data_IF_306697480192
#
_entry.id   IF_306697480192
#
_cell.length_a   1.000
_cell.length_b   1.000
_cell.length_c   1.000
_cell.angle_alpha   90.00
_cell.angle_beta   90.00
_cell.angle_gamma   90.00
#
_symmetry.space_group_name_H-M   'P 1'
#
loop_
_entity.id
_entity.type
_entity.pdbx_description
1 polymer ?
#
# COMPACT_ATOMS: atom_id res chain seq x y z
N UNK A 1 26.89 -44.23 -33.71
CA UNK A 1 26.83 -42.75 -33.23
C UNK A 1 26.50 -42.60 -32.12
N UNK A 2 27.16 -42.05 -31.34
CA UNK A 2 26.80 -42.12 -29.59
C UNK A 2 25.95 -40.73 -29.29
N UNK A 3 25.41 -40.75 -28.16
CA UNK A 3 24.15 -40.22 -27.32
C UNK A 3 25.27 -38.30 -27.85
N UNK A 4 26.27 -38.60 -27.28
CA UNK A 4 26.71 -37.31 -27.19
C UNK A 4 26.84 -36.40 -28.37
N UNK A 5 27.42 -37.31 -29.75
CA UNK A 5 27.21 -36.81 -30.90
C UNK A 5 25.88 -36.43 -30.93
N UNK A 6 24.80 -37.18 -31.12
CA UNK A 6 23.23 -36.21 -31.00
C UNK A 6 23.08 -35.25 -30.62
N UNK A 7 23.10 -34.94 -29.40
CA UNK A 7 23.09 -33.90 -28.50
C UNK A 7 23.66 -32.83 -29.04
N UNK A 8 25.40 -32.92 -29.43
CA UNK A 8 26.04 -31.73 -30.22
C UNK A 8 25.26 -31.35 -31.44
N UNK A 9 24.57 -31.68 -32.04
CA UNK A 9 24.03 -32.08 -33.37
C UNK A 9 22.99 -31.10 -33.22
N UNK A 10 22.10 -31.56 -32.09
CA UNK A 10 20.43 -30.91 -31.92
C UNK A 10 21.19 -28.98 -31.44
N UNK A 11 22.34 -29.07 -30.65
CA UNK A 11 22.48 -28.25 -30.01
C UNK A 11 23.24 -26.82 -31.33
N UNK A 12 23.52 -27.32 -32.14
CA UNK A 12 24.21 -26.87 -33.47
C UNK A 12 22.80 -26.50 -34.39
N UNK A 13 21.94 -26.81 -34.58
CA UNK A 13 20.94 -27.26 -35.15
C UNK A 13 19.84 -25.59 -35.03
N UNK A 14 19.75 -25.93 -33.42
CA UNK A 14 19.04 -24.81 -32.65
C UNK A 14 20.01 -23.37 -32.52
N UNK A 15 21.25 -23.02 -32.95
CA UNK A 15 21.92 -21.75 -32.68
C UNK A 15 21.70 -21.44 -34.32
N UNK A 16 22.14 -22.56 -35.29
CA UNK A 16 21.82 -21.94 -36.85
C UNK A 16 20.28 -21.23 -37.21
N UNK A 17 18.97 -21.87 -36.65
CA UNK A 17 17.55 -21.43 -36.97
C UNK A 17 17.30 -20.10 -35.91
N UNK A 18 18.82 -19.54 -35.00
CA UNK A 18 18.43 -18.44 -34.31
C UNK A 18 19.04 -17.25 -34.90
N UNK A 19 19.57 -17.23 -36.24
CA UNK A 19 20.14 -16.10 -37.23
C UNK A 19 19.21 -15.50 -38.19
N UNK A 20 18.19 -15.85 -38.25
CA UNK A 20 17.39 -15.88 -39.15
C UNK A 20 16.04 -14.98 -38.71
N UNK A 21 15.82 -14.41 -37.67
CA UNK A 21 14.60 -13.63 -37.66
C UNK A 21 15.37 -12.43 -36.62
N UNK A 22 16.42 -11.87 -37.42
CA UNK A 22 16.69 -10.27 -37.32
C UNK A 22 15.76 -9.45 -38.44
N UNK A 23 14.73 -9.23 -38.36
CA UNK A 23 13.78 -8.31 -38.93
C UNK A 23 14.84 -7.16 -39.87
N UNK A 24 14.86 -6.63 -41.18
CA UNK A 24 16.17 -5.23 -40.96
C UNK A 24 15.02 -4.27 -40.78
N UNK A 25 14.93 -3.32 -40.21
CA UNK A 25 14.35 -2.00 -39.23
C UNK A 25 14.27 -1.20 -40.52
N UNK A 26 13.91 -0.95 -41.74
CA UNK A 26 14.29 0.07 -42.65
C UNK A 26 12.80 -0.22 -43.53
N UNK A 27 11.61 0.19 -42.95
CA UNK A 27 10.53 0.34 -43.84
C UNK A 27 10.27 2.31 -42.84
N UNK A 28 10.22 2.95 -43.72
CA UNK A 28 9.63 4.03 -43.50
C UNK A 28 8.23 4.50 -43.83
N UNK A 29 7.56 4.32 -42.63
CA UNK A 29 6.52 3.97 -42.64
C UNK A 29 6.14 5.48 -43.44
N UNK A 30 4.85 5.25 -44.06
CA UNK A 30 4.50 6.23 -45.43
C UNK A 30 3.10 6.81 -44.56
N UNK A 31 3.06 7.93 -43.77
CA UNK A 31 2.17 8.21 -42.55
C UNK A 31 0.92 8.14 -43.76
N UNK A 32 -0.29 7.36 -43.34
CA UNK A 32 -1.45 7.68 -44.65
C UNK A 32 -2.16 8.52 -43.60
N UNK A 33 -3.02 9.64 -44.54
CA UNK A 33 -3.35 10.91 -43.52
C UNK A 33 -4.74 10.33 -42.80
N UNK A 34 -5.00 9.58 -42.60
CA UNK A 34 -6.27 8.71 -42.54
C UNK A 34 -5.70 8.44 -41.15
N UNK A 35 -4.56 8.25 -40.40
CA UNK A 35 -4.01 7.88 -39.53
C UNK A 35 -4.38 9.61 -38.34
N UNK A 36 -3.90 10.55 -39.04
CA UNK A 36 -3.91 12.01 -38.17
C UNK A 36 -5.60 12.22 -37.82
N UNK A 37 -6.43 11.22 -38.56
CA UNK A 37 -7.95 11.63 -37.88
C UNK A 37 -8.01 11.45 -36.01
N UNK A 38 -8.53 12.41 -35.21
CA UNK A 38 -8.49 12.70 -33.94
C UNK A 38 -9.39 10.98 -33.62
N UNK A 39 -8.47 9.98 -32.80
CA UNK A 39 -9.01 8.81 -32.21
C UNK A 39 -9.90 9.51 -31.20
N UNK A 40 -11.38 9.68 -31.61
CA UNK A 40 -12.46 10.12 -30.51
C UNK A 40 -11.97 9.33 -29.06
N UNK A 41 -11.47 10.03 -28.07
CA UNK A 41 -11.24 9.25 -27.04
C UNK A 41 -12.44 8.13 -26.38
N UNK A 42 -12.42 6.93 -26.77
CA UNK A 42 -12.79 5.99 -26.02
C UNK A 42 -12.64 6.34 -24.33
N UNK A 43 -13.32 7.37 -23.66
CA UNK A 43 -13.13 7.66 -22.06
C UNK A 43 -13.51 6.12 -21.94
N UNK A 44 -12.27 5.18 -21.31
CA UNK A 44 -12.22 3.99 -20.59
C UNK A 44 -12.85 4.73 -19.74
N UNK A 45 -13.90 4.81 -18.43
CA UNK A 45 -14.17 4.91 -17.73
C UNK A 45 -14.14 3.68 -16.70
N UNK A 46 -13.13 3.55 -16.32
CA UNK A 46 -12.80 2.96 -15.50
C UNK A 46 -13.04 3.32 -13.65
N UNK A 47 -14.21 3.05 -13.41
CA UNK A 47 -14.38 2.84 -12.31
C UNK A 47 -13.84 2.47 -10.98
N UNK A 48 -12.83 2.70 -10.29
CA UNK A 48 -12.69 1.78 -9.40
C UNK A 48 -13.52 1.93 -8.37
N UNK A 49 -14.41 1.09 -8.11
CA UNK A 49 -15.21 1.24 -7.14
C UNK A 49 -14.38 0.50 -5.55
N UNK A 50 -13.77 1.41 -4.43
CA UNK A 50 -13.54 1.45 -3.62
C UNK A 50 -14.26 0.64 -2.57
N UNK A 51 -14.63 -0.16 -2.18
CA UNK A 51 -14.84 -0.56 -0.97
C UNK A 51 -14.75 0.17 0.45
N UNK A 52 -15.63 0.48 1.07
CA UNK A 52 -15.44 1.77 2.23
C UNK A 52 -15.69 0.75 3.58
N UNK A 53 -14.44 0.91 4.22
CA UNK A 53 -14.85 0.25 5.76
C UNK A 53 -15.37 0.43 6.67
N UNK A 54 -14.62 1.49 7.32
CA UNK A 54 -15.35 2.82 8.65
C UNK A 54 -14.55 4.25 8.36
N UNK A 55 -15.47 5.13 9.11
CA UNK A 55 -14.65 6.46 8.69
C UNK A 55 -14.92 7.23 10.71
N UNK A 56 -14.06 7.76 10.69
CA UNK A 56 -13.92 8.46 12.03
C UNK A 56 -13.92 10.21 11.44
N UNK A 57 -14.95 10.70 11.74
CA UNK A 57 -15.05 11.88 11.48
C UNK A 57 -14.77 12.95 12.63
N UNK A 58 -14.25 14.47 12.43
CA UNK A 58 -13.74 14.94 13.51
C UNK A 58 -14.35 15.35 14.58
N UNK A 59 -15.84 15.06 14.28
CA UNK A 59 -16.69 14.87 15.61
C UNK A 59 -16.80 14.25 16.28
N UNK A 60 -16.66 13.28 16.03
CA UNK A 60 -16.32 11.68 16.11
C UNK A 60 -14.96 11.82 17.20
N UNK A 61 -14.05 12.28 16.64
CA UNK A 61 -12.79 12.40 17.00
C UNK A 61 -12.60 13.19 18.30
N UNK A 62 -13.20 14.26 18.71
CA UNK A 62 -12.93 15.05 19.68
C UNK A 62 -13.91 14.09 20.68
N UNK A 63 -14.81 13.78 20.50
CA UNK A 63 -15.99 13.00 21.72
C UNK A 63 -15.11 11.72 21.85
N UNK A 64 -14.39 10.89 21.18
CA UNK A 64 -13.68 9.79 21.41
C UNK A 64 -12.48 10.37 22.73
N UNK A 65 -12.00 11.34 22.33
CA UNK A 65 -10.67 12.27 22.66
C UNK A 65 -10.78 12.53 24.21
N UNK A 66 -12.38 13.09 24.67
CA UNK A 66 -12.43 13.59 25.77
C UNK A 66 -12.67 12.50 26.59
N UNK A 67 -13.31 11.53 25.97
CA UNK A 67 -13.44 10.28 27.32
C UNK A 67 -12.09 9.30 27.05
N UNK A 68 -11.12 9.64 26.15
CA UNK A 68 -10.02 9.07 26.57
C UNK A 68 -8.79 9.53 27.64
N UNK A 69 -9.21 10.82 27.90
CA UNK A 69 -8.11 11.95 29.04
C UNK A 69 -8.60 11.12 30.25
N UNK A 70 -10.00 10.84 30.11
CA UNK A 70 -10.76 10.84 31.51
C UNK A 70 -10.42 8.89 32.10
N UNK A 71 -10.09 8.43 30.90
CA UNK A 71 -10.01 6.87 31.18
C UNK A 71 -8.56 6.65 31.53
N UNK A 72 -7.61 7.53 30.91
CA UNK A 72 -6.29 7.30 30.88
C UNK A 72 -5.02 6.43 31.50
N UNK A 73 -5.78 5.99 32.75
CA UNK A 73 -4.59 4.75 32.99
C UNK A 73 -3.88 3.61 32.99
N UNK A 74 -2.43 4.57 33.15
CA UNK A 74 -0.93 3.88 32.67
C UNK A 74 -1.05 2.66 32.02
N UNK A 75 -1.23 2.39 30.79
CA UNK A 75 -0.69 1.03 30.25
C UNK A 75 0.42 0.82 30.39
N UNK A 76 0.72 -1.01 30.72
CA UNK A 76 1.99 -1.40 31.30
C UNK A 76 2.99 -1.05 29.82
N UNK A 77 3.04 0.28 29.21
CA UNK A 77 4.68 0.84 28.06
C UNK A 77 6.11 0.94 29.38
N UNK A 78 6.19 0.67 30.26
CA UNK A 78 7.36 1.00 31.44
C UNK A 78 8.82 0.43 30.78
N UNK A 79 8.87 -0.17 29.40
CA UNK A 79 9.61 -1.01 29.38
C UNK A 79 10.37 -0.17 27.79
N UNK A 80 9.44 0.82 26.83
CA UNK A 80 9.53 1.16 25.62
C UNK A 80 9.82 2.43 25.37
N UNK A 81 10.59 2.94 25.17
CA UNK A 81 11.01 4.34 24.81
C UNK A 81 10.51 4.27 23.49
N UNK A 82 10.04 5.49 23.03
CA UNK A 82 9.22 5.90 22.19
C UNK A 82 10.28 7.12 21.05
N UNK A 83 11.15 6.64 20.20
CA UNK A 83 12.17 7.46 19.30
C UNK A 83 11.37 8.62 18.44
N UNK A 84 12.02 9.58 18.50
CA UNK A 84 11.70 10.66 17.62
C UNK A 84 11.01 10.09 16.39
N UNK A 85 11.85 8.97 15.76
CA UNK A 85 11.54 8.24 14.15
C UNK A 85 9.82 7.90 14.70
N UNK A 86 9.69 6.97 15.87
CA UNK A 86 8.05 6.49 16.47
C UNK A 86 7.20 7.66 16.58
N UNK A 87 7.68 8.81 17.30
CA UNK A 87 6.80 10.07 17.24
C UNK A 87 6.12 10.88 16.00
N UNK A 88 7.14 10.90 15.13
CA UNK A 88 6.80 10.88 13.36
C UNK A 88 6.04 10.40 12.58
N UNK A 89 6.14 8.91 12.45
CA UNK A 89 5.61 8.27 12.64
C UNK A 89 4.14 8.31 13.19
N UNK A 90 3.71 8.14 14.25
CA UNK A 90 2.51 7.99 15.35
C UNK A 90 1.86 9.66 14.27
N UNK A 91 2.72 11.07 14.23
CA UNK A 91 1.75 11.94 13.33
C UNK A 91 1.92 12.13 12.14
N UNK A 92 2.19 11.20 11.17
CA UNK A 92 2.27 11.11 9.97
C UNK A 92 1.33 9.91 9.75
N UNK A 93 0.63 9.74 8.13
CA UNK A 93 -0.14 9.59 7.26
C UNK A 93 0.18 7.83 7.49
N UNK A 94 1.30 7.38 7.08
CA UNK A 94 1.63 6.24 7.73
C UNK A 94 1.26 5.17 8.92
N UNK A 95 0.86 5.90 9.84
CA UNK A 95 -0.02 5.17 11.14
C UNK A 95 -1.37 5.71 10.65
N UNK A 96 -2.06 6.03 9.81
CA UNK A 96 -3.19 5.48 9.68
C UNK A 96 -3.23 4.63 8.65
N UNK A 97 -2.76 4.84 7.79
CA UNK A 97 -2.33 3.55 6.97
C UNK A 97 -2.31 2.44 7.36
N UNK A 98 -1.30 2.11 8.28
CA UNK A 98 -1.28 1.19 8.96
C UNK A 98 -2.31 0.49 10.04
N UNK A 99 -2.88 1.39 10.65
CA UNK A 99 -3.93 0.99 11.60
C UNK A 99 -5.40 0.36 10.55
N UNK A 100 -5.66 1.38 9.12
CA UNK A 100 -6.27 0.55 8.63
C UNK A 100 -5.96 -0.78 7.99
N UNK A 101 -4.61 -1.10 7.64
CA UNK A 101 -4.58 -2.24 7.24
C UNK A 101 -4.51 -3.20 8.36
N UNK A 102 -3.91 -2.84 9.54
CA UNK A 102 -3.76 -3.99 10.94
C UNK A 102 -5.11 -4.31 11.86
N UNK A 103 -5.94 -3.00 11.72
CA UNK A 103 -7.38 -3.44 12.20
C UNK A 103 -8.45 -3.15 11.49
N UNK A 104 -8.55 -3.88 10.57
CA UNK A 104 -9.18 -4.16 9.45
C UNK A 104 -10.71 -5.01 10.20
N UNK A 105 -11.77 -4.61 9.77
CA UNK A 105 -13.44 -5.09 10.69
C UNK A 105 -13.38 -5.27 11.72
N UNK A 106 -12.67 -5.23 12.61
CA UNK A 106 -13.09 -4.99 14.15
C UNK A 106 -14.82 -4.09 14.51
N UNK A 107 -15.28 -4.84 15.11
CA UNK A 107 -16.75 -4.32 15.62
C UNK A 107 -16.85 -3.26 16.20
N UNK A 108 -15.40 -2.96 16.96
CA UNK A 108 -14.86 -0.94 17.78
C UNK A 108 -13.81 -0.81 17.08
N UNK A 109 -13.82 0.52 17.16
CA UNK A 109 -12.76 1.49 16.32
C UNK A 109 -11.57 1.64 17.37
N UNK A 110 -10.87 1.04 16.74
CA UNK A 110 -9.17 1.03 17.44
C UNK A 110 -8.17 2.51 17.52
N UNK A 111 -8.79 3.11 16.42
CA UNK A 111 -8.34 4.37 16.41
C UNK A 111 -9.13 5.67 16.71
N UNK A 112 -10.35 6.08 17.59
CA UNK A 112 -11.58 6.24 17.48
C UNK A 112 -11.35 8.24 17.74
N UNK A 113 -10.36 8.73 17.72
CA UNK A 113 -9.61 9.93 18.38
C UNK A 113 -8.88 11.03 17.41
N UNK A 114 -8.45 10.15 16.47
CA UNK A 114 -7.93 10.81 14.91
C UNK A 114 -8.72 10.67 14.01
N UNK A 115 -9.40 11.64 12.63
CA UNK A 115 -10.02 11.45 12.39
C UNK A 115 -9.41 10.76 10.91
N UNK A 116 -10.03 10.02 10.09
CA UNK A 116 -9.52 9.26 8.66
C UNK A 116 -10.70 8.23 8.61
N UNK A 117 -10.42 7.98 7.15
CA UNK A 117 -11.43 6.91 6.27
C UNK A 117 -10.11 5.74 5.93
N UNK A 118 -11.20 4.38 6.27
CA UNK A 118 -10.60 3.31 5.59
C UNK A 118 -11.58 2.53 4.38
N UNK A 119 -10.20 2.41 3.54
CA UNK A 119 -10.96 1.64 2.81
C UNK A 119 -10.89 0.29 2.45
N UNK A 120 -11.75 -0.33 2.39
CA UNK A 120 -11.35 -2.43 1.86
C UNK A 120 -10.76 -2.34 0.41
N UNK A 121 -9.61 -2.37 0.39
CA UNK A 121 -8.67 -2.41 -0.66
C UNK A 121 -8.12 -3.98 -0.83
N UNK A 122 -7.58 -4.06 -2.47
CA UNK A 122 -6.75 -5.59 -2.54
C UNK A 122 -5.43 -5.24 -1.70
N UNK A 123 -5.04 -6.23 -0.97
CA UNK A 123 -4.06 -6.33 -0.02
C UNK A 123 -2.84 -6.57 -0.57
N UNK A 124 -2.21 -5.50 -1.34
CA UNK A 124 -0.51 -5.20 -1.15
C UNK A 124 0.14 -4.33 -0.70
N UNK A 125 -0.65 -3.84 0.72
CA UNK A 125 0.12 -3.52 1.72
C UNK A 125 1.20 -4.41 2.85
N UNK A 126 2.20 -3.84 3.00
CA UNK A 126 2.59 -4.05 4.70
C UNK A 126 2.80 -3.24 5.51
N UNK A 127 2.48 -3.45 6.88
CA UNK A 127 2.93 -1.89 7.75
C UNK A 127 4.10 -1.36 7.72
N UNK A 128 4.26 -0.31 7.24
CA UNK A 128 5.47 0.64 7.60
C UNK A 128 6.35 0.46 8.71
N UNK A 129 5.71 -0.19 9.88
CA UNK A 129 6.21 -0.19 10.97
C UNK A 129 6.77 -1.84 11.04
N UNK A 130 6.38 -2.43 9.98
CA UNK A 130 6.91 -4.24 10.56
C UNK A 130 5.95 -4.84 10.47
N UNK A 131 5.36 -4.59 11.30
CA UNK A 131 4.04 -6.31 11.51
C UNK A 131 2.89 -5.23 12.19
N UNK A 132 1.69 -5.89 12.26
CA UNK A 132 0.47 -5.83 12.85
C UNK A 132 0.84 -5.51 14.21
N UNK A 133 1.36 -7.11 15.13
CA UNK A 133 2.14 -7.10 16.69
C UNK A 133 2.73 -5.80 16.76
N UNK A 134 3.72 -5.67 15.86
CA UNK A 134 4.73 -3.93 16.17
C UNK A 134 3.63 -2.77 16.25
N UNK A 135 2.71 -2.73 15.48
CA UNK A 135 1.65 -1.87 15.11
C UNK A 135 1.13 -1.55 16.52
N UNK A 136 0.16 -2.69 16.86
CA UNK A 136 -0.73 -2.68 18.36
C UNK A 136 0.31 -1.71 19.53
N UNK A 137 1.47 -2.59 19.40
CA UNK A 137 2.23 -1.54 20.89
C UNK A 137 2.89 -0.60 20.61
N UNK A 138 3.34 -0.26 19.75
CA UNK A 138 3.56 1.18 19.12
C UNK A 138 2.23 2.30 19.43
N UNK A 139 0.99 1.42 18.93
CA UNK A 139 -0.38 2.92 19.16
C UNK A 139 -0.52 2.99 20.42
N UNK A 140 -0.33 1.85 21.50
CA UNK A 140 -0.78 1.97 22.53
C UNK A 140 0.46 2.83 23.23
N UNK A 141 1.46 2.43 23.00
CA UNK A 141 2.65 2.68 24.20
C UNK A 141 3.27 4.09 23.83
N UNK A 142 3.38 4.65 22.28
CA UNK A 142 3.88 5.91 21.69
C UNK A 142 2.79 6.54 21.16
N UNK A 143 2.22 6.13 20.32
CA UNK A 143 1.30 6.75 19.48
C UNK A 143 -0.23 7.54 20.51
N UNK A 144 -0.57 6.58 21.32
CA UNK A 144 -1.71 7.25 21.64
C UNK A 144 -1.90 8.73 22.92
N UNK A 145 -0.34 8.56 23.28
CA UNK A 145 -0.31 9.83 24.05
C UNK A 145 0.46 11.00 23.47
N UNK A 146 0.87 10.69 22.03
CA UNK A 146 1.50 12.23 21.04
C UNK A 146 0.08 12.52 20.69
N UNK A 147 -0.69 11.54 20.01
CA UNK A 147 -1.88 12.06 19.39
C UNK A 147 -2.54 12.34 20.38
N UNK A 148 -3.35 12.17 21.43
CA UNK A 148 -3.82 13.19 22.32
C UNK A 148 -3.15 14.59 22.81
N UNK A 149 -2.01 14.62 22.78
CA UNK A 149 -1.46 15.69 23.28
C UNK A 149 -2.18 16.79 21.78
N UNK A 150 -1.80 16.17 20.67
CA UNK A 150 -1.83 17.25 19.62
C UNK A 150 -3.37 17.45 19.32
N UNK A 151 -4.42 16.67 19.58
CA UNK A 151 -5.60 17.06 19.85
C UNK A 151 -6.40 17.65 20.15
N UNK A 152 -5.64 18.77 21.24
CA UNK A 152 -5.83 19.66 22.02
C UNK A 152 -6.52 21.08 21.27
#
# INVERSE_FOLDING_TARGET
MDCNTFLRLCCLLLLLLGLTLAAPQSSCILCDKEDLRPREPTISNSYEEFTFDHQVSRQEAIAALKKFNDCNTQIACNSRKCSADVIRYCLGSQFINDHCWCELQHREEGLPYVPHICYVGEKVYKPSIGSCYQFEEIKECCCASALAKECK
#
